data_IF_717056886692
#
_entry.id   IF_717056886692
#
_cell.length_a   1.000
_cell.length_b   1.000
_cell.length_c   1.000
_cell.angle_alpha   90.00
_cell.angle_beta   90.00
_cell.angle_gamma   90.00
#
_symmetry.space_group_name_H-M   'P 1'
#
loop_
_entity.id
_entity.type
_entity.pdbx_description
1 polymer ?
#
# COMPACT_ATOMS: atom_id res chain seq x y z
N UNK A 1 -1.67 9.08 13.40
CA UNK A 1 -1.91 9.15 12.07
C UNK A 1 -1.50 10.67 11.42
N UNK A 2 -2.67 11.43 12.07
CA UNK A 2 -2.76 13.27 12.28
C UNK A 2 -1.52 13.91 12.16
N UNK A 3 -0.60 13.39 13.45
CA UNK A 3 0.36 14.58 13.45
C UNK A 3 1.40 14.27 12.66
N UNK A 4 1.52 13.03 12.03
CA UNK A 4 2.64 12.60 11.40
C UNK A 4 2.74 13.00 9.26
N UNK A 5 1.05 13.16 9.40
CA UNK A 5 0.53 13.63 8.05
C UNK A 5 0.66 15.28 8.12
N UNK A 6 0.62 15.59 9.35
CA UNK A 6 0.10 17.29 9.58
C UNK A 6 2.49 17.81 9.15
N UNK A 7 2.77 16.93 10.11
CA UNK A 7 4.29 17.47 10.06
C UNK A 7 5.11 17.06 8.64
N UNK A 8 4.66 15.82 7.85
CA UNK A 8 4.79 15.44 6.43
C UNK A 8 4.65 17.06 5.79
N UNK A 9 3.61 17.16 5.80
CA UNK A 9 3.12 18.33 4.48
C UNK A 9 3.54 19.80 5.18
N UNK A 10 3.85 19.84 6.30
CA UNK A 10 4.71 21.33 6.94
C UNK A 10 5.84 21.46 6.21
N UNK A 11 6.65 20.30 6.38
CA UNK A 11 7.77 20.20 5.91
C UNK A 11 8.22 20.35 4.31
N UNK A 12 7.23 20.30 3.76
CA UNK A 12 6.99 20.00 2.00
C UNK A 12 7.91 21.17 1.09
N UNK A 13 8.39 21.18 0.17
CA UNK A 13 8.97 22.36 -0.48
C UNK A 13 7.76 23.56 -0.69
N UNK A 14 7.68 24.72 -0.18
CA UNK A 14 6.74 25.72 -0.93
C UNK A 14 6.42 26.08 -2.18
N UNK A 15 7.32 26.16 -2.85
CA UNK A 15 7.41 26.91 -4.39
C UNK A 15 8.15 26.39 -5.15
N UNK A 16 8.97 25.25 -5.15
CA UNK A 16 9.82 24.06 -6.02
C UNK A 16 8.65 22.54 -6.14
N UNK A 17 9.66 22.04 -7.46
CA UNK A 17 8.84 20.57 -7.68
C UNK A 17 9.58 20.09 -7.16
N UNK A 18 8.97 18.81 -6.59
CA UNK A 18 9.75 17.71 -5.97
C UNK A 18 8.97 16.66 -6.41
N UNK A 19 9.32 15.26 -5.60
CA UNK A 19 8.99 13.77 -5.78
C UNK A 19 7.27 13.11 -5.11
N UNK A 20 6.39 13.48 -5.35
CA UNK A 20 5.58 13.40 -3.90
C UNK A 20 5.47 11.56 -3.41
N UNK A 21 6.06 10.72 -4.33
CA UNK A 21 6.17 9.84 -3.84
C UNK A 21 6.83 9.21 -2.86
N UNK A 22 8.29 10.01 -3.01
CA UNK A 22 9.50 10.41 -1.59
C UNK A 22 9.15 11.09 -0.72
N UNK A 23 8.82 11.93 -0.51
CA UNK A 23 8.35 13.08 0.37
C UNK A 23 7.41 12.84 1.41
N UNK A 24 6.20 12.08 0.36
CA UNK A 24 4.88 12.29 0.84
C UNK A 24 4.52 10.36 1.12
N UNK A 25 4.62 9.80 -0.05
CA UNK A 25 3.85 8.55 -0.30
C UNK A 25 4.06 7.57 1.13
N UNK A 26 5.88 7.86 0.59
CA UNK A 26 6.84 6.48 1.43
C UNK A 26 7.26 7.01 2.68
N UNK A 27 7.09 8.30 2.97
CA UNK A 27 7.85 8.90 4.15
C UNK A 27 6.29 8.56 5.34
N UNK A 28 5.26 8.87 4.59
CA UNK A 28 3.79 8.33 5.78
C UNK A 28 3.66 6.47 5.82
N UNK A 29 3.86 6.14 4.96
CA UNK A 29 3.81 4.53 5.00
C UNK A 29 5.16 4.35 5.81
N UNK A 30 6.53 4.66 5.53
CA UNK A 30 7.40 4.03 6.46
C UNK A 30 7.31 4.59 8.03
N UNK A 31 7.18 6.17 7.72
CA UNK A 31 6.30 6.41 9.36
C UNK A 31 5.51 5.39 10.27
N UNK A 32 4.47 4.91 9.70
CA UNK A 32 3.46 4.30 9.82
C UNK A 32 3.88 2.74 10.41
N UNK A 33 4.49 2.14 9.54
CA UNK A 33 5.02 0.94 9.86
C UNK A 33 5.96 0.92 11.13
N UNK A 34 7.03 2.02 11.25
CA UNK A 34 7.78 1.86 12.11
C UNK A 34 7.19 2.26 13.70
N UNK A 35 5.71 2.66 13.65
CA UNK A 35 5.15 3.12 14.59
C UNK A 35 4.39 1.69 14.97
N UNK A 36 4.23 0.72 13.88
CA UNK A 36 3.16 -0.41 13.97
C UNK A 36 4.29 -1.68 14.59
N UNK A 37 5.25 -1.45 14.04
CA UNK A 37 6.52 -2.58 14.97
C UNK A 37 7.01 -1.89 16.25
N UNK A 38 6.68 -0.25 16.26
CA UNK A 38 7.72 0.10 17.91
C UNK A 38 9.19 -0.39 17.38
N UNK A 39 9.36 0.14 15.65
CA UNK A 39 10.58 0.15 15.25
C UNK A 39 11.27 0.94 15.44
N UNK A 40 12.86 0.97 15.24
CA UNK A 40 13.98 2.24 15.41
C UNK A 40 13.27 3.10 14.33
N UNK A 41 13.05 4.49 14.77
CA UNK A 41 12.53 5.82 13.60
C UNK A 41 13.07 5.65 12.92
N UNK A 42 14.67 6.61 13.43
CA UNK A 42 15.48 6.84 12.51
C UNK A 42 16.22 5.73 11.26
N UNK A 43 15.67 4.59 11.53
CA UNK A 43 15.89 3.35 11.08
C UNK A 43 14.27 2.86 9.49
N UNK A 44 13.44 4.28 9.72
CA UNK A 44 12.21 3.39 8.93
C UNK A 44 12.48 2.79 7.71
N UNK A 45 13.39 3.76 7.32
CA UNK A 45 13.83 3.29 5.58
C UNK A 45 14.43 2.14 5.64
N UNK A 46 14.75 1.67 6.01
CA UNK A 46 15.12 0.56 6.21
C UNK A 46 13.79 -0.90 5.36
N UNK A 47 12.67 -0.24 6.46
CA UNK A 47 11.22 -1.18 6.19
C UNK A 47 11.25 -0.72 4.61
N UNK A 48 11.12 0.17 3.97
CA UNK A 48 10.68 0.45 2.50
C UNK A 48 12.08 -0.35 1.91
N UNK A 49 13.20 0.07 1.99
CA UNK A 49 14.25 -1.04 1.21
C UNK A 49 13.93 -2.79 1.31
N UNK A 50 13.41 -3.07 2.26
CA UNK A 50 13.13 -4.62 2.46
C UNK A 50 11.62 -4.94 2.09
N UNK A 51 11.25 -3.90 1.90
CA UNK A 51 9.62 -4.28 0.79
C UNK A 51 10.24 -4.22 -0.85
N UNK A 52 10.91 -3.15 -1.23
CA UNK A 52 11.35 -3.60 -2.13
C UNK A 52 11.92 -4.00 -3.15
N UNK A 53 13.12 -4.40 -2.36
CA UNK A 53 13.81 -5.81 -2.73
C UNK A 53 12.74 -7.38 -2.04
N UNK A 54 11.83 -7.13 -1.99
CA UNK A 54 11.09 -8.37 -1.93
C UNK A 54 10.15 -8.04 -3.31
N UNK A 55 9.75 -7.31 -3.39
CA UNK A 55 8.74 -7.14 -4.86
C UNK A 55 9.24 -6.70 -5.97
N UNK A 56 10.45 -6.79 -5.95
CA UNK A 56 11.27 -5.71 -7.46
C UNK A 56 11.04 -7.57 -8.60
N UNK A 57 10.90 -6.83 -9.55
CA UNK A 57 10.91 -7.51 -10.70
C UNK A 57 11.58 -7.57 -11.69
N UNK A 58 13.26 -7.14 -11.77
CA UNK A 58 14.29 -7.07 -12.70
C UNK A 58 14.10 -7.87 -13.94
N UNK A 59 13.52 -9.07 -14.19
CA UNK A 59 12.95 -9.71 -15.07
C UNK A 59 11.68 -8.63 -16.42
N UNK A 60 11.44 -7.80 -15.47
CA UNK A 60 10.13 -7.16 -16.53
C UNK A 60 10.68 -5.58 -16.54
N UNK A 61 11.77 -5.12 -15.12
CA UNK A 61 12.10 -3.59 -15.40
C UNK A 61 13.66 -3.48 -16.43
N UNK A 62 14.27 -4.69 -16.67
CA UNK A 62 15.44 -4.71 -17.11
C UNK A 62 16.22 -4.03 -16.32
N UNK A 63 16.05 -3.65 -15.09
CA UNK A 63 16.97 -3.51 -13.91
C UNK A 63 18.05 -4.33 -14.25
N UNK A 64 19.49 -3.64 -13.48
CA UNK A 64 20.39 -4.75 -13.18
C UNK A 64 20.06 -5.87 -12.11
N UNK A 65 20.14 -7.11 -11.98
CA UNK A 65 19.30 -8.24 -11.14
C UNK A 65 20.56 -7.48 -9.87
N UNK A 66 19.36 -7.00 -8.99
CA UNK A 66 20.57 -7.13 -7.75
C UNK A 66 21.16 -8.37 -7.73
N UNK A 67 22.42 -8.13 -7.51
CA UNK A 67 23.43 -9.86 -6.80
C UNK A 67 22.05 -10.27 -5.87
N UNK A 68 22.47 -11.70 -6.01
CA UNK A 68 21.70 -12.54 -5.65
C UNK A 68 21.97 -12.67 -4.11
N UNK A 69 23.53 -12.73 -3.94
CA UNK A 69 23.97 -12.40 -2.53
C UNK A 69 23.84 -11.01 -1.73
N UNK A 70 23.89 -10.05 -2.29
CA UNK A 70 23.50 -9.02 -1.54
C UNK A 70 21.91 -8.91 -1.49
N UNK A 71 20.80 -8.99 -2.38
CA UNK A 71 19.58 -9.50 -1.52
C UNK A 71 19.13 -10.13 -1.12
N UNK A 72 20.29 -11.87 -0.88
CA UNK A 72 20.09 -12.10 0.45
C UNK A 72 20.85 -12.02 1.51
N UNK A 73 21.55 -10.89 1.56
CA UNK A 73 22.36 -10.08 2.65
C UNK A 73 20.90 -9.43 3.51
N UNK A 74 20.83 -8.64 2.33
CA UNK A 74 20.23 -7.98 2.84
C UNK A 74 18.44 -8.56 3.40
N UNK A 75 17.43 -9.54 3.33
CA UNK A 75 16.76 -10.23 3.69
C UNK A 75 17.45 -11.01 5.14
N UNK A 76 18.38 -11.62 5.23
CA UNK A 76 19.10 -12.01 6.45
C UNK A 76 19.25 -10.64 7.28
N UNK A 77 19.66 -9.47 7.10
CA UNK A 77 19.87 -8.23 7.62
C UNK A 77 18.08 -7.45 8.35
N UNK A 78 17.11 -8.19 7.45
CA UNK A 78 15.49 -7.48 7.61
C UNK A 78 15.44 -8.46 9.02
N UNK A 79 15.36 -10.20 8.57
CA UNK A 79 15.44 -11.18 9.58
C UNK A 79 16.37 -10.91 11.01
N UNK A 80 17.58 -10.53 11.25
CA UNK A 80 18.12 -10.34 12.21
C UNK A 80 17.47 -9.46 13.22
N UNK A 81 17.73 -7.96 12.03
CA UNK A 81 16.87 -6.85 12.94
C UNK A 81 15.45 -7.41 13.76
N UNK A 82 14.32 -8.02 12.83
CA UNK A 82 13.13 -8.40 13.54
C UNK A 82 13.46 -9.59 14.72
N UNK A 83 14.31 -10.56 14.67
CA UNK A 83 14.67 -11.47 15.52
C UNK A 83 15.12 -10.79 16.48
N UNK A 84 15.56 -10.06 16.84
CA UNK A 84 16.28 -9.22 17.79
C UNK A 84 15.06 -8.37 18.86
N UNK A 85 14.07 -7.96 17.64
CA UNK A 85 12.98 -7.13 18.39
C UNK A 85 11.99 -8.14 18.81
N UNK A 86 12.03 -9.39 18.36
CA UNK A 86 11.11 -10.80 18.76
C UNK A 86 11.90 -10.96 20.34
N UNK A 87 13.20 -11.06 20.36
CA UNK A 87 13.76 -11.38 21.42
C UNK A 87 13.23 -10.57 22.82
N UNK A 88 13.39 -9.25 22.09
CA UNK A 88 13.39 -7.94 23.33
C UNK A 88 11.86 -7.67 23.78
N UNK A 89 10.73 -8.43 23.01
CA UNK A 89 9.17 -8.28 23.33
C UNK A 89 8.71 -9.71 23.90
N UNK A 90 9.59 -10.92 23.85
CA UNK A 90 9.38 -11.63 24.76
C UNK A 90 9.95 -11.53 26.11
N UNK A 91 10.80 -10.99 26.61
CA UNK A 91 11.37 -10.90 27.58
C UNK A 91 10.56 -9.61 28.24
N UNK A 92 9.79 -9.20 27.55
CA UNK A 92 9.07 -7.80 28.31
C UNK A 92 7.61 -8.03 28.45
N UNK A 93 6.86 -7.16 29.24
CA UNK A 93 5.23 -7.70 29.07
C UNK A 93 4.83 -6.90 27.60
N UNK A 94 3.90 -7.46 27.49
CA UNK A 94 2.63 -7.37 26.35
C UNK A 94 2.82 -5.75 26.18
N UNK A 95 2.66 -5.79 24.59
CA UNK A 95 2.81 -4.20 24.38
C UNK A 95 1.61 -3.57 23.57
N UNK A 96 1.04 -2.92 22.67
CA UNK A 96 0.46 -2.88 22.22
C UNK A 96 1.37 -2.16 20.83
N UNK A 97 2.03 -3.29 20.44
CA UNK A 97 2.45 -3.46 18.79
C UNK A 97 2.80 -4.79 18.03
N UNK A 98 2.79 -4.90 17.00
CA UNK A 98 3.07 -5.95 16.36
C UNK A 98 3.70 -7.02 16.62
N UNK A 99 4.82 -6.51 16.95
CA UNK A 99 6.14 -7.88 16.92
C UNK A 99 5.52 -7.83 19.08
N UNK A 100 5.22 -7.73 19.48
CA UNK A 100 4.42 -8.05 20.73
C UNK A 100 3.35 -8.77 20.79
N UNK A 101 2.48 -8.02 20.34
CA UNK A 101 1.46 -9.04 19.58
C UNK A 101 1.36 -10.64 19.20
N UNK A 102 2.57 -10.73 17.89
CA UNK A 102 2.57 -12.12 17.76
C UNK A 102 3.41 -12.68 18.63
N UNK A 103 4.35 -12.46 19.08
CA UNK A 103 5.10 -13.10 20.07
C UNK A 103 4.84 -13.05 21.58
N UNK A 104 3.80 -12.93 22.24
CA UNK A 104 2.70 -12.99 22.94
C UNK A 104 1.35 -13.75 22.96
N UNK A 105 1.02 -14.42 21.31
CA UNK A 105 -0.13 -14.69 20.27
C UNK A 105 -0.27 -16.10 21.08
N UNK A 106 -1.39 -16.50 21.05
CA UNK A 106 -1.07 -18.01 21.11
C UNK A 106 -0.61 -19.03 19.99
N UNK A 107 -1.34 -18.52 18.86
CA UNK A 107 -1.40 -19.32 17.61
C UNK A 107 -0.05 -18.56 16.87
N UNK A 108 1.26 -17.86 17.06
CA UNK A 108 2.36 -17.20 16.53
C UNK A 108 3.55 -17.07 17.23
N UNK A 109 3.18 -17.46 18.62
CA UNK A 109 4.56 -17.42 19.88
C UNK A 109 5.70 -18.05 19.21
N UNK A 110 5.36 -19.45 18.82
CA UNK A 110 6.39 -20.26 18.28
C UNK A 110 6.95 -20.17 16.45
N UNK A 111 6.38 -18.80 16.03
CA UNK A 111 6.51 -19.10 14.88
C UNK A 111 8.08 -18.92 14.25
N UNK A 112 9.28 -17.89 15.52
CA UNK A 112 10.55 -18.05 15.49
C UNK A 112 11.08 -19.64 15.07
N UNK A 113 10.97 -20.71 15.95
CA UNK A 113 10.62 -22.10 15.42
C UNK A 113 10.96 -22.45 13.65
N UNK A 114 10.31 -21.52 13.34
CA UNK A 114 10.75 -21.77 11.62
C UNK A 114 11.27 -20.35 11.13
N UNK A 115 12.73 -20.01 11.00
CA UNK A 115 13.05 -18.66 10.55
C UNK A 115 12.74 -18.29 8.83
N UNK A 116 11.68 -19.18 8.30
CA UNK A 116 11.24 -18.90 6.90
C UNK A 116 9.77 -18.73 6.47
N UNK A 117 9.20 -19.14 7.85
CA UNK A 117 8.03 -18.80 8.30
C UNK A 117 7.89 -17.21 8.93
N UNK A 118 8.97 -17.06 9.63
CA UNK A 118 9.07 -15.98 10.66
C UNK A 118 9.34 -14.77 9.72
N UNK A 119 10.74 -15.26 8.68
CA UNK A 119 10.62 -13.82 7.34
C UNK A 119 9.51 -13.60 7.02
N UNK A 120 8.51 -14.75 6.56
CA UNK A 120 7.83 -14.63 5.38
C UNK A 120 7.09 -13.96 6.18
N UNK A 121 6.48 -14.18 7.32
CA UNK A 121 5.45 -12.93 7.53
C UNK A 121 5.83 -11.29 8.09
N UNK A 122 7.24 -11.32 8.39
CA UNK A 122 7.51 -10.26 8.57
C UNK A 122 7.50 -9.35 7.83
N UNK A 123 8.05 -9.91 6.09
CA UNK A 123 7.96 -9.61 5.09
C UNK A 123 6.64 -9.25 4.61
N UNK A 124 5.70 -9.77 4.17
CA UNK A 124 4.19 -10.29 4.23
C UNK A 124 3.53 -8.95 4.91
N UNK A 125 3.63 -8.29 6.03
CA UNK A 125 3.41 -7.31 6.71
C UNK A 125 3.91 -5.76 6.45
N UNK A 126 5.15 -5.87 6.14
CA UNK A 126 5.99 -4.77 5.49
C UNK A 126 5.63 -4.66 3.91
N UNK A 127 5.31 -5.69 3.04
CA UNK A 127 5.23 -5.20 1.68
C UNK A 127 4.00 -4.44 1.88
N UNK A 128 2.70 -5.37 2.96
CA UNK A 128 1.37 -5.04 2.87
C UNK A 128 0.99 -4.09 3.34
N UNK A 129 1.93 -3.49 4.36
CA UNK A 129 1.55 -2.40 4.94
C UNK A 129 2.49 -0.89 4.29
N UNK A 130 3.23 -1.02 3.74
CA UNK A 130 4.04 0.01 2.78
C UNK A 130 3.21 0.10 1.31
N UNK A 131 3.42 -0.85 0.11
CA UNK A 131 3.54 -0.77 -1.42
C UNK A 131 2.48 -0.22 -1.78
N UNK A 132 1.16 -0.71 -1.24
CA UNK A 132 -0.30 -0.44 -1.53
C UNK A 132 -0.88 0.58 -1.13
N UNK A 133 -0.20 1.07 0.14
CA UNK A 133 -1.04 2.47 0.94
C UNK A 133 0.17 3.97 -0.02
N UNK A 134 1.27 3.46 -0.16
CA UNK A 134 2.13 4.06 -0.83
C UNK A 134 1.41 5.00 -2.39
N UNK A 135 1.02 3.57 -2.89
CA UNK A 135 1.15 3.73 -4.36
C UNK A 135 -0.76 4.02 -4.41
N UNK A 136 -1.64 4.05 -3.54
CA UNK A 136 -2.94 4.69 -3.50
C UNK A 136 -2.68 5.69 -3.10
N UNK A 137 -1.75 6.83 -2.14
CA UNK A 137 -1.85 7.86 -2.21
C UNK A 137 -1.18 8.42 -3.17
N UNK A 138 0.17 8.00 -3.72
CA UNK A 138 0.24 8.37 -5.11
C UNK A 138 -0.62 8.29 -6.62
N UNK A 139 -1.04 7.24 -6.72
CA UNK A 139 -2.40 6.87 -7.91
C UNK A 139 -3.53 7.96 -7.38
N UNK A 140 -3.86 8.21 -6.20
CA UNK A 140 -5.13 9.44 -5.62
C UNK A 140 -4.23 10.80 -6.54
N UNK A 141 -3.89 11.16 -6.06
CA UNK A 141 -2.84 12.33 -6.79
C UNK A 141 -2.96 12.70 -7.95
N UNK A 142 -2.29 11.57 -8.79
CA UNK A 142 -2.15 11.73 -10.33
C UNK A 142 -3.63 11.42 -10.85
N UNK A 143 -4.84 10.76 -10.45
CA UNK A 143 -5.70 10.46 -10.61
C UNK A 143 -6.57 12.18 -10.60
N UNK A 144 -6.55 12.58 -9.48
CA UNK A 144 -6.96 13.90 -9.55
C UNK A 144 -6.79 15.05 -10.65
N UNK A 145 -5.59 14.47 -10.91
CA UNK A 145 -5.11 15.43 -11.99
C UNK A 145 -5.71 15.03 -13.56
N UNK A 146 -5.82 13.75 -13.75
CA UNK A 146 -6.20 13.18 -14.71
C UNK A 146 -8.39 13.27 -15.23
N UNK A 147 -8.13 13.23 -14.17
CA UNK A 147 -10.08 13.97 -13.60
C UNK A 147 -10.10 15.10 -13.24
N UNK A 148 -9.84 16.39 -13.99
CA UNK A 148 -10.25 17.96 -13.14
C UNK A 148 -11.63 17.92 -12.75
N UNK A 149 -12.68 17.55 -13.42
CA UNK A 149 -13.74 17.51 -12.68
C UNK A 149 -13.92 17.14 -11.64
N UNK A 150 -13.33 16.01 -10.98
CA UNK A 150 -13.48 15.32 -9.92
C UNK A 150 -12.32 16.05 -8.62
N UNK A 151 -11.21 16.90 -9.22
CA UNK A 151 -10.81 17.54 -8.13
C UNK A 151 -11.84 18.82 -7.86
N UNK A 152 -12.45 19.45 -8.89
CA UNK A 152 -13.13 20.31 -8.21
C UNK A 152 -14.69 20.09 -7.65
N UNK A 153 -14.71 18.80 -8.22
CA UNK A 153 -16.16 18.67 -6.89
C UNK A 153 -15.64 18.28 -5.68
N UNK A 154 -14.43 18.05 -5.64
CA UNK A 154 -14.04 17.45 -4.24
C UNK A 154 -13.33 18.92 -3.03
N UNK A 155 -13.01 20.29 -4.53
CA UNK A 155 -13.21 21.18 -3.26
C UNK A 155 -14.35 22.26 -2.92
N UNK A 156 -15.36 21.73 -3.33
CA UNK A 156 -16.63 21.70 -3.47
C UNK A 156 -17.47 21.26 -2.33
N UNK A 157 -17.14 19.81 -1.85
CA UNK A 157 -17.98 19.21 -1.48
C UNK A 157 -16.96 17.99 -0.51
N UNK A 158 -16.13 18.89 0.08
CA UNK A 158 -14.68 17.87 1.10
C UNK A 158 -15.72 16.76 1.66
N UNK A 159 -16.85 16.98 1.86
CA UNK A 159 -17.68 15.47 2.99
C UNK A 159 -17.46 14.63 2.10
N UNK A 160 -17.34 14.56 0.50
CA UNK A 160 -17.12 13.11 0.06
C UNK A 160 -15.78 12.11 -0.09
N UNK A 161 -14.48 13.00 0.48
CA UNK A 161 -13.25 12.13 0.97
C UNK A 161 -13.44 10.65 1.34
N UNK A 162 -14.16 10.45 2.35
CA UNK A 162 -14.18 9.10 2.75
C UNK A 162 -14.81 8.29 1.85
N UNK A 163 -15.92 8.60 0.67
CA UNK A 163 -15.86 8.31 -0.51
C UNK A 163 -15.13 7.69 -1.42
N UNK A 164 -14.49 8.87 -2.07
CA UNK A 164 -12.89 9.21 -2.66
C UNK A 164 -12.17 8.65 -2.36
N UNK A 165 -11.88 7.94 -1.26
CA UNK A 165 -10.85 7.28 -0.86
C UNK A 165 -11.04 5.87 -0.94
N UNK A 166 -12.00 5.33 -0.93
CA UNK A 166 -12.96 3.98 -1.64
C UNK A 166 -12.34 3.75 -3.05
N UNK A 167 -13.15 5.26 -3.74
CA UNK A 167 -12.83 4.97 -5.50
C UNK A 167 -11.43 5.46 -5.87
N UNK A 168 -10.55 5.87 -5.14
CA UNK A 168 -9.02 6.18 -5.49
C UNK A 168 -8.25 4.14 -5.06
N UNK A 169 -9.03 3.76 -4.51
CA UNK A 169 -8.31 2.62 -4.17
C UNK A 169 -8.77 1.14 -4.98
N UNK A 170 -9.98 1.43 -5.74
CA UNK A 170 -11.21 1.08 -6.74
C UNK A 170 -9.91 1.49 -7.97
N UNK A 171 -10.09 2.58 -8.45
CA UNK A 171 -9.46 2.94 -9.71
C UNK A 171 -7.83 2.91 -9.59
N UNK A 172 -6.96 2.82 -8.33
CA UNK A 172 -5.63 2.51 -8.71
C UNK A 172 -5.17 0.86 -8.06
N UNK A 173 -6.12 0.64 -7.36
CA UNK A 173 -6.42 -1.25 -7.33
C UNK A 173 -4.62 -1.68 -7.47
N UNK A 174 -3.80 -1.22 -6.46
CA UNK A 174 -2.42 -1.55 -5.95
C UNK A 174 -1.93 -2.78 -6.27
N UNK A 175 -2.76 -3.89 -5.60
CA UNK A 175 -3.08 -4.96 -5.76
C UNK A 175 -3.31 -5.37 -7.28
N UNK A 176 -2.57 -6.16 -8.39
CA UNK A 176 -3.02 -6.29 -9.22
C UNK A 176 -3.93 -7.80 -9.74
N UNK A 177 -3.57 -8.96 -8.68
CA UNK A 177 -3.81 -9.71 -8.77
C UNK A 177 -3.62 -10.94 -7.50
N UNK A 178 -4.31 -11.62 -7.20
CA UNK A 178 -3.88 -12.71 -6.14
C UNK A 178 -4.33 -14.10 -6.88
N UNK A 179 -2.88 -15.23 -5.99
CA UNK A 179 -3.47 -16.70 -6.50
C UNK A 179 -3.80 -17.44 -5.73
N UNK A 180 -4.72 -18.52 -5.96
CA UNK A 180 -4.94 -19.29 -4.89
C UNK A 180 -4.76 -20.90 -6.11
N UNK A 181 -5.10 -22.25 -4.81
CA UNK A 181 -4.51 -23.47 -5.43
C UNK A 181 -5.62 -23.81 -5.13
N UNK A 182 -6.37 -24.77 -5.77
CA UNK A 182 -7.66 -25.62 -5.71
C UNK A 182 -7.08 -26.67 -4.71
N UNK A 183 -8.23 -26.81 -3.92
CA UNK A 183 -7.56 -28.09 -2.89
C UNK A 183 -8.41 -29.06 -3.04
N UNK A 184 -9.58 -29.22 -3.94
CA UNK A 184 -9.94 -30.10 -4.47
C UNK A 184 -10.71 -29.71 -6.10
N UNK A 185 -11.10 -30.56 -6.86
CA UNK A 185 -12.37 -30.35 -8.33
C UNK A 185 -13.43 -29.65 -7.52
N UNK A 186 -13.54 -28.29 -8.14
CA UNK A 186 -14.98 -27.37 -8.02
C UNK A 186 -14.93 -26.90 -9.35
N UNK A 187 -16.25 -26.65 -9.58
CA UNK A 187 -17.22 -26.06 -10.67
C UNK A 187 -17.25 -24.28 -10.47
N UNK A 188 -16.57 -23.59 -11.03
CA UNK A 188 -16.82 -22.05 -11.22
C UNK A 188 -17.63 -22.21 -12.39
N UNK A 189 -18.75 -21.66 -12.21
CA UNK A 189 -19.50 -21.55 -13.48
C UNK A 189 -19.76 -23.34 -14.43
N UNK A 190 -19.29 -22.44 -15.60
CA UNK A 190 -19.24 -23.80 -16.46
C UNK A 190 -18.42 -24.67 -16.33
N UNK A 191 -17.00 -23.97 -15.82
CA UNK A 191 -15.96 -24.41 -15.77
C UNK A 191 -15.35 -25.37 -14.85
N UNK A 192 -14.58 -26.12 -14.62
CA UNK A 192 -13.94 -27.10 -14.33
C UNK A 192 -12.91 -26.93 -13.59
N UNK A 193 -12.41 -26.70 -12.05
CA UNK A 193 -11.06 -26.30 -11.56
C UNK A 193 -11.06 -27.62 -11.38
N UNK A 194 -9.86 -28.43 -11.38
CA UNK A 194 -8.81 -29.37 -10.98
C UNK A 194 -8.54 -29.27 -9.38
N UNK A 195 -8.36 -30.33 -8.31
CA UNK A 195 -7.49 -30.22 -7.47
C UNK A 195 -5.87 -30.32 -8.24
N UNK A 196 -5.18 -29.14 -6.99
CA UNK A 196 -3.96 -28.13 -7.65
C UNK A 196 -3.50 -27.63 -8.78
N UNK A 197 -4.67 -27.51 -9.59
CA UNK A 197 -4.93 -26.47 -10.44
C UNK A 197 -4.84 -24.74 -10.01
N UNK A 198 -4.13 -23.85 -10.57
CA UNK A 198 -3.82 -22.13 -10.25
C UNK A 198 -5.40 -21.51 -10.38
N UNK A 199 -5.86 -20.83 -9.76
CA UNK A 199 -6.67 -19.60 -9.93
C UNK A 199 -6.11 -18.81 -9.47
N UNK A 200 -6.24 -17.33 -10.51
CA UNK A 200 -5.74 -16.35 -10.47
C UNK A 200 -6.98 -15.08 -10.64
N UNK A 201 -7.06 -14.63 -9.55
CA UNK A 201 -8.29 -13.55 -9.20
C UNK A 201 -7.70 -12.08 -9.72
N UNK A 202 -7.86 -11.95 -10.65
CA UNK A 202 -7.49 -10.21 -11.44
C UNK A 202 -8.40 -8.96 -10.34
N UNK A 203 -8.09 -8.63 -9.37
CA UNK A 203 -8.59 -7.87 -8.76
C UNK A 203 -8.38 -5.86 -9.91
N UNK A 204 -7.65 -5.69 -10.44
CA UNK A 204 -8.04 -5.10 -11.36
C UNK A 204 -9.19 -5.07 -12.41
N UNK A 205 -9.02 -6.09 -13.25
CA UNK A 205 -10.38 -6.17 -13.78
C UNK A 205 -11.39 -6.46 -13.32
N UNK A 206 -11.37 -6.75 -11.98
CA UNK A 206 -13.08 -6.69 -10.92
C UNK A 206 -13.25 -5.42 -10.70
N UNK A 207 -12.13 -4.66 -10.39
CA UNK A 207 -12.72 -3.41 -10.39
C UNK A 207 -12.73 -2.26 -11.51
N UNK A 208 -12.94 -2.96 -12.50
CA UNK A 208 -12.85 -2.16 -13.66
C UNK A 208 -14.20 -2.98 -14.86
N UNK A 209 -15.26 -3.65 -13.87
CA UNK A 209 -16.34 -4.62 -14.61
C UNK A 209 -17.15 -3.66 -14.17
N UNK A 210 -17.80 -3.43 -16.02
CA UNK A 210 -18.78 -2.33 -16.05
C UNK A 210 -19.49 -2.88 -15.51
N UNK A 211 -19.50 -4.23 -15.55
CA UNK A 211 -21.72 -4.84 -14.85
C UNK A 211 -21.68 -4.34 -13.52
N UNK A 212 -20.55 -3.75 -12.72
CA UNK A 212 -20.69 -3.50 -11.56
C UNK A 212 -20.50 -1.99 -10.96
N UNK A 213 -19.69 -1.57 -12.14
CA UNK A 213 -18.80 0.04 -12.21
C UNK A 213 -19.50 0.66 -13.47
N UNK A 214 -20.52 1.10 -13.44
CA UNK A 214 -20.90 1.60 -14.74
C UNK A 214 -19.41 3.20 -15.14
N UNK A 215 -19.31 2.96 -16.48
CA UNK A 215 -17.91 4.13 -16.42
C UNK A 215 -16.59 3.61 -15.56
N UNK A 216 -17.04 2.61 -15.47
CA UNK A 216 -15.10 2.10 -14.66
C UNK A 216 -14.09 2.32 -14.46
N UNK A 217 -13.51 2.76 -16.08
CA UNK A 217 -12.11 3.31 -16.35
C UNK A 217 -11.69 4.91 -15.51
N UNK A 218 -13.65 5.15 -15.26
CA UNK A 218 -13.43 7.05 -14.70
C UNK A 218 -13.27 7.07 -13.25
N UNK A 219 -12.42 7.77 -12.75
CA UNK A 219 -12.38 7.96 -11.35
C UNK A 219 -14.06 9.05 -11.34
N UNK A 220 -14.81 8.57 -10.45
CA UNK A 220 -16.03 9.39 -9.62
C UNK A 220 -15.86 9.62 -8.50
N UNK A 221 -15.49 10.25 -7.40
CA UNK A 221 -15.21 10.54 -6.23
C UNK A 221 -16.54 10.55 -5.35
N UNK A 222 -17.92 10.79 -6.51
CA UNK A 222 -19.10 10.32 -5.57
C UNK A 222 -19.77 9.09 -6.21
N UNK A 223 -19.19 8.29 -6.51
CA UNK A 223 -19.72 6.84 -6.89
C UNK A 223 -20.50 5.76 -5.67
N UNK A 224 -21.48 5.56 -5.86
CA UNK A 224 -22.51 5.17 -5.05
C UNK A 224 -21.77 3.74 -4.31
N UNK A 225 -21.60 3.41 -5.33
CA UNK A 225 -21.00 1.71 -5.05
C UNK A 225 -19.14 1.51 -4.98
N UNK A 226 -18.88 2.74 -4.96
CA UNK A 226 -17.53 2.62 -4.50
C UNK A 226 -17.02 1.50 -3.72
N UNK A 227 -17.23 1.67 -2.85
CA UNK A 227 -17.04 0.36 -1.36
C UNK A 227 -16.92 -1.23 -1.92
N UNK A 228 -17.38 -1.69 -3.16
CA UNK A 228 -17.70 -3.02 -3.55
C UNK A 228 -16.44 -3.20 -4.41
N UNK A 229 -16.02 -2.60 -4.33
CA UNK A 229 -14.42 -2.77 -5.07
C UNK A 229 -13.49 -3.99 -4.39
N UNK A 230 -13.10 -4.52 -5.34
CA UNK A 230 -12.74 -6.12 -4.79
C UNK A 230 -10.83 -5.96 -4.29
N UNK A 231 -10.30 -4.55 -4.11
CA UNK A 231 -8.71 -4.25 -3.96
C UNK A 231 -8.22 -5.25 -2.72
N UNK A 232 -8.87 -4.56 -2.12
CA UNK A 232 -8.86 -5.77 -0.21
C UNK A 232 -8.65 -7.07 -0.46
N UNK A 233 -9.53 -7.96 -1.33
CA UNK A 233 -9.55 -9.52 -1.94
C UNK A 233 -11.19 -9.28 -0.54
N UNK A 234 -11.41 -10.42 -0.57
CA UNK A 234 -12.55 -11.47 -0.37
C UNK A 234 -12.61 -12.39 0.20
N UNK A 235 -13.10 -13.24 1.18
CA UNK A 235 -12.62 -14.08 1.92
C UNK A 235 -12.27 -14.22 3.56
N UNK A 236 -11.54 -15.34 3.75
CA UNK A 236 -10.46 -15.67 5.01
C UNK A 236 -9.15 -14.85 4.39
N UNK A 237 -8.63 -14.39 3.17
CA UNK A 237 -7.64 -13.23 3.40
C UNK A 237 -7.71 -12.13 2.72
N UNK A 238 -8.56 -11.98 3.20
CA UNK A 238 -9.30 -10.29 3.02
C UNK A 238 -8.47 -9.41 3.53
N UNK A 239 -7.73 -8.59 3.22
CA UNK A 239 -6.72 -7.56 3.79
C UNK A 239 -7.05 -7.37 5.30
N UNK A 240 -6.57 -7.52 6.40
CA UNK A 240 -6.49 -7.16 7.34
C UNK A 240 -5.96 -5.82 7.90
N UNK A 241 -5.45 -4.78 6.84
CA UNK A 241 -4.78 -3.45 7.15
C UNK A 241 -5.86 -2.82 6.11
N UNK A 242 -6.98 -2.97 5.84
CA UNK A 242 -8.02 -2.11 4.76
C UNK A 242 -8.61 -1.24 5.91
N UNK A 243 -9.15 -0.94 7.08
CA UNK A 243 -9.64 0.18 8.08
C UNK A 243 -8.33 1.15 8.00
N UNK A 244 -6.91 0.70 8.45
CA UNK A 244 -5.47 1.48 8.74
C UNK A 244 -5.60 2.31 7.15
N UNK A 245 -5.75 1.41 6.12
CA UNK A 245 -5.17 1.85 5.31
C UNK A 245 -6.19 3.44 4.50
N UNK A 246 -7.62 2.77 4.46
CA UNK A 246 -8.70 3.82 4.49
C UNK A 246 -8.44 5.19 5.45
N UNK A 247 -8.04 4.62 6.94
CA UNK A 247 -7.72 5.96 7.36
C UNK A 247 -6.50 6.73 7.23
N UNK A 248 -5.26 6.37 6.75
CA UNK A 248 -4.15 7.04 6.70
C UNK A 248 -4.68 7.91 5.04
N UNK A 249 -5.10 7.44 4.02
CA UNK A 249 -5.65 7.73 2.94
C UNK A 249 -6.51 9.44 3.29
N UNK A 250 -7.87 8.73 3.99
CA UNK A 250 -8.58 9.99 4.25
C UNK A 250 -8.42 11.16 5.17
N UNK A 251 -7.14 10.90 6.24
CA UNK A 251 -6.49 11.75 7.28
C UNK A 251 -5.65 12.97 6.13
N UNK A 252 -4.65 12.32 5.29
CA UNK A 252 -3.86 12.98 3.99
C UNK A 252 -4.63 13.43 3.79
N UNK A 253 -6.04 13.06 3.22
CA UNK A 253 -6.46 13.93 1.85
C UNK A 253 -7.73 15.12 2.94
N UNK A 254 -7.60 14.70 4.04
CA UNK A 254 -8.48 15.71 5.42
C UNK A 254 -7.50 16.94 5.49
N UNK A 255 -5.84 16.41 5.68
CA UNK A 255 -4.96 17.48 5.32
C UNK A 255 -4.42 18.63 4.03
N UNK A 256 -4.43 17.89 3.47
CA UNK A 256 -4.30 18.25 1.79
C UNK A 256 -5.70 19.26 1.89
N UNK A 257 -6.62 18.92 1.62
CA UNK A 257 -7.74 20.19 1.70
C UNK A 257 -7.51 21.46 2.39
N UNK A 258 -7.14 21.14 3.60
CA UNK A 258 -7.08 22.28 4.31
C UNK A 258 -5.96 23.27 4.03
N UNK A 259 -4.85 22.72 3.38
CA UNK A 259 -4.10 23.37 2.97
C UNK A 259 -3.38 24.11 1.08
N UNK A 260 -4.15 22.85 0.73
CA UNK A 260 -3.62 23.09 -0.77
C UNK A 260 -5.09 22.99 -1.34
N UNK A 261 -5.28 24.23 -2.27
CA UNK A 261 -6.00 24.24 -3.43
C UNK A 261 -5.36 23.16 -4.43
N UNK A 262 -4.47 22.97 -4.90
CA UNK A 262 -4.20 21.67 -5.75
C UNK A 262 -3.30 21.44 -5.72
N UNK A 263 -2.43 19.92 -5.95
CA UNK A 263 -1.47 19.30 -6.49
C UNK A 263 -0.97 19.43 -7.64
N UNK A 264 -0.38 19.86 -8.58
CA UNK A 264 -0.33 20.02 -9.66
C UNK A 264 1.12 19.11 -10.13
N UNK A 265 0.50 17.70 -10.97
CA UNK A 265 1.36 16.81 -11.48
C UNK A 265 2.01 17.63 -12.80
N UNK A 266 3.94 17.91 -12.49
CA UNK A 266 4.06 18.92 -13.60
C UNK A 266 5.10 18.23 -14.47
N UNK A 267 4.68 17.06 -14.43
CA UNK A 267 6.24 15.69 -15.27
C UNK A 267 5.08 14.50 -15.33
N UNK A 268 5.87 14.03 -16.47
CA UNK A 268 5.39 12.34 -16.32
C UNK A 268 5.74 11.66 -14.96
N UNK A 269 4.59 10.86 -14.70
CA UNK A 269 4.28 9.47 -13.49
C UNK A 269 5.50 8.25 -14.16
N UNK A 270 7.05 8.43 -13.41
CA UNK A 270 7.26 6.90 -13.81
C UNK A 270 6.59 5.93 -12.96
N UNK A 271 6.09 4.78 -13.79
CA UNK A 271 5.62 3.67 -12.89
C UNK A 271 6.83 2.64 -13.28
N UNK A 272 6.78 1.78 -12.17
CA UNK A 272 7.38 0.17 -12.10
C UNK A 272 6.54 -0.68 -12.45
N UNK A 273 7.47 -0.90 -13.49
CA UNK A 273 7.36 -2.18 -14.35
C UNK A 273 7.07 -3.35 -12.95
N UNK A 274 6.09 -3.84 -13.25
CA UNK A 274 5.77 -4.86 -12.22
C UNK A 274 4.50 -5.57 -12.30
N UNK A 275 4.48 -7.14 -12.18
CA UNK A 275 3.08 -7.44 -12.61
C UNK A 275 2.30 -7.92 -11.70
N UNK A 276 2.67 -7.72 -10.29
CA UNK A 276 2.06 -7.73 -9.11
C UNK A 276 1.47 -6.78 -8.65
N UNK A 277 2.30 -5.66 -8.21
CA UNK A 277 1.95 -4.18 -7.62
C UNK A 277 2.32 -2.99 -8.66
N UNK A 278 0.93 -1.98 -8.75
CA UNK A 278 0.77 -1.32 -9.90
C UNK A 278 1.33 0.21 -9.33
N UNK A 279 2.87 0.46 -9.56
CA UNK A 279 3.68 0.87 -8.59
C UNK A 279 3.65 2.16 -9.95
N UNK A 280 3.66 3.47 -8.50
CA UNK A 280 4.35 4.52 -8.88
C UNK A 280 5.66 5.19 -8.18
N UNK A 281 6.93 4.71 -9.42
CA UNK A 281 8.13 5.31 -8.92
C UNK A 281 8.44 6.71 -8.38
N UNK A 282 8.22 7.63 -9.35
CA UNK A 282 7.93 9.00 -9.26
C UNK A 282 7.07 9.75 -9.43
N UNK A 283 6.73 10.66 -8.91
CA UNK A 283 5.90 11.57 -9.03
C UNK A 283 6.10 13.10 -8.90
N UNK A 284 6.28 14.17 -10.13
CA UNK A 284 6.94 15.59 -9.93
C UNK A 284 5.64 16.04 -9.99
N UNK A 285 5.50 16.95 -9.11
CA UNK A 285 4.39 17.80 -8.26
C UNK A 285 5.07 19.13 -7.80
N UNK A 286 4.12 20.27 -7.96
CA UNK A 286 3.90 22.05 -7.09
C UNK A 286 2.92 21.97 -6.60
N UNK A 287 2.87 22.18 -5.23
CA UNK A 287 1.60 22.72 -4.40
C UNK A 287 1.35 24.25 -4.80
N UNK A 288 -0.35 24.13 -4.64
CA UNK A 288 -0.76 25.31 -5.04
C UNK A 288 -1.42 25.86 -4.21
N UNK A 289 -0.96 26.37 -3.07
CA UNK A 289 -1.53 26.94 -1.44
C UNK A 289 -2.61 27.75 -1.16
N UNK A 290 -3.90 27.13 -0.91
CA UNK A 290 -5.10 28.08 -0.17
C UNK A 290 -4.63 29.68 0.20
N UNK A 291 -5.30 30.56 -0.47
CA UNK A 291 -5.04 31.53 0.01
C UNK A 291 -5.87 31.98 1.34
#
# INVERSE_FOLDING_TARGET
IRERVVDILSNLPANDTFDWVDEVSVELTARMLATLFDFPYEDRRKLIHWSDITTDTPELTGAEILDPEQRKADLMDCAGTFMGLWQDRVARPPKFDLISMMAHGKDTQNMTENPMLFLGNILLLIVGGNDTTRNSISGGVLALNEFPAQHRLLMDRPELIPNMVSEMIRWQTPVIHMRRRALADQRLGDELIRAGEKVVMWYLSGNRDESVFPEADRLMIDRPNARSHVAFGFGIHRCMGNRLAEMQLRVLWEEIHKRYEHIEVVGAAERNPNNFIRGIKSLPVRLHHRR
#
